data_IF_255913510594
#
_entry.id   IF_255913510594
#
_cell.length_a   1.000
_cell.length_b   1.000
_cell.length_c   1.000
_cell.angle_alpha   90.00
_cell.angle_beta   90.00
_cell.angle_gamma   90.00
#
_symmetry.space_group_name_H-M   'P 1'
#
loop_
_entity.id
_entity.type
_entity.pdbx_description
1 polymer ?
2 polymer ?
3 polymer ?
4 non-polymer ?
5 non-polymer ?
6 non-polymer ?
7 water ?
#
# COMPACT_ATOMS: atom_id res chain seq x y z
N UNK A 1 -16.40 -15.10 -3.59
CA UNK A 1 -17.71 -14.75 -3.01
C UNK A 1 -18.03 -15.72 -1.87
N UNK A 2 -18.10 -15.20 -0.64
CA UNK A 2 -18.47 -16.04 0.50
C UNK A 2 -19.95 -16.28 0.58
N UNK A 3 -20.34 -17.50 0.89
CA UNK A 3 -21.77 -17.82 1.12
C UNK A 3 -22.13 -17.36 2.57
N UNK A 4 -23.43 -17.30 2.95
CA UNK A 4 -23.78 -17.01 4.34
C UNK A 4 -23.17 -18.03 5.29
N UNK A 5 -23.20 -19.33 4.95
CA UNK A 5 -22.57 -20.36 5.79
C UNK A 5 -21.05 -20.17 5.91
N UNK A 6 -20.35 -19.71 4.85
CA UNK A 6 -18.88 -19.46 4.93
C UNK A 6 -18.62 -18.39 6.01
N UNK A 7 -19.43 -17.33 6.01
CA UNK A 7 -19.26 -16.25 6.96
C UNK A 7 -19.45 -16.73 8.39
N UNK A 8 -20.51 -17.50 8.65
CA UNK A 8 -20.76 -18.00 10.01
C UNK A 8 -19.67 -18.99 10.41
N UNK A 9 -19.17 -19.82 9.45
CA UNK A 9 -18.06 -20.77 9.70
C UNK A 9 -16.77 -20.02 10.12
N UNK A 10 -16.40 -18.98 9.38
CA UNK A 10 -15.15 -18.22 9.66
C UNK A 10 -15.25 -17.50 11.01
N UNK A 11 -16.41 -16.89 11.30
CA UNK A 11 -16.60 -16.19 12.56
C UNK A 11 -16.52 -17.17 13.73
N UNK A 12 -17.12 -18.35 13.61
CA UNK A 12 -17.08 -19.34 14.70
C UNK A 12 -15.65 -19.86 14.91
N UNK A 13 -14.92 -20.24 13.82
CA UNK A 13 -13.56 -20.76 13.93
C UNK A 13 -12.56 -19.70 14.45
N UNK A 14 -12.57 -18.49 13.86
CA UNK A 14 -11.70 -17.42 14.33
C UNK A 14 -12.02 -16.97 15.74
N UNK A 15 -13.28 -17.09 16.17
CA UNK A 15 -13.67 -16.78 17.53
C UNK A 15 -13.06 -17.71 18.55
N UNK A 16 -12.70 -18.93 18.14
CA UNK A 16 -12.06 -19.90 19.03
C UNK A 16 -10.56 -19.63 19.24
N UNK A 17 -9.96 -18.74 18.44
CA UNK A 17 -8.55 -18.36 18.55
C UNK A 17 -8.32 -17.58 19.83
N UNK A 18 -9.13 -16.55 20.05
CA UNK A 18 -9.12 -15.69 21.24
C UNK A 18 -7.80 -15.12 21.68
N UNK A 19 -7.39 -15.44 22.91
CA UNK A 19 -6.13 -14.96 23.47
C UNK A 19 -4.90 -15.49 22.71
N UNK A 20 -5.04 -16.57 21.94
CA UNK A 20 -3.93 -17.15 21.20
C UNK A 20 -3.69 -16.51 19.84
N UNK A 21 -4.36 -15.38 19.54
CA UNK A 21 -4.26 -14.69 18.27
C UNK A 21 -2.81 -14.42 17.84
N UNK A 22 -2.05 -13.73 18.68
CA UNK A 22 -0.65 -13.39 18.43
C UNK A 22 0.20 -14.63 18.24
N UNK A 23 -0.03 -15.64 19.08
CA UNK A 23 0.70 -16.91 19.02
C UNK A 23 0.48 -17.60 17.65
N UNK A 24 -0.77 -17.68 17.21
CA UNK A 24 -1.07 -18.30 15.93
C UNK A 24 -0.53 -17.48 14.76
N UNK A 25 -0.67 -16.15 14.81
CA UNK A 25 -0.12 -15.29 13.76
C UNK A 25 1.40 -15.42 13.67
N UNK A 26 2.08 -15.44 14.83
CA UNK A 26 3.54 -15.59 14.87
C UNK A 26 3.97 -16.94 14.31
N UNK A 27 3.26 -18.01 14.69
CA UNK A 27 3.58 -19.34 14.20
C UNK A 27 3.37 -19.41 12.67
N UNK A 28 2.26 -18.83 12.15
CA UNK A 28 2.01 -18.85 10.70
C UNK A 28 3.14 -18.13 9.94
N UNK A 29 3.63 -17.00 10.49
CA UNK A 29 4.73 -16.26 9.84
C UNK A 29 6.00 -17.11 9.87
N UNK A 30 6.29 -17.76 11.02
CA UNK A 30 7.48 -18.60 11.16
C UNK A 30 7.44 -19.75 10.13
N UNK A 31 6.26 -20.39 10.01
CA UNK A 31 6.07 -21.48 9.05
C UNK A 31 6.29 -20.96 7.62
N UNK A 32 5.77 -19.75 7.33
CA UNK A 32 5.98 -19.16 6.01
C UNK A 32 7.45 -18.89 5.70
N UNK A 33 8.15 -18.19 6.58
CA UNK A 33 9.56 -17.84 6.37
C UNK A 33 10.43 -19.11 6.24
N UNK A 34 10.07 -20.17 6.95
CA UNK A 34 10.88 -21.39 6.94
C UNK A 34 10.53 -22.24 5.70
N UNK A 35 9.27 -22.41 5.38
CA UNK A 35 8.82 -23.23 4.23
C UNK A 35 9.06 -22.57 2.90
N UNK A 36 8.89 -21.24 2.83
CA UNK A 36 8.98 -20.49 1.59
C UNK A 36 9.96 -19.32 1.84
N UNK A 37 11.27 -19.61 1.85
CA UNK A 37 12.26 -18.57 2.21
C UNK A 37 12.24 -17.28 1.39
N UNK A 38 11.70 -17.30 0.15
CA UNK A 38 11.64 -16.07 -0.65
C UNK A 38 10.78 -15.00 0.03
N UNK A 39 9.78 -15.40 0.86
CA UNK A 39 8.92 -14.45 1.57
C UNK A 39 9.72 -13.60 2.56
N UNK A 40 10.87 -14.09 3.04
CA UNK A 40 11.74 -13.30 3.93
C UNK A 40 12.24 -12.03 3.27
N UNK A 41 12.27 -11.98 1.92
CA UNK A 41 12.79 -10.80 1.23
C UNK A 41 11.86 -9.57 1.40
N UNK A 42 10.62 -9.76 1.89
CA UNK A 42 9.77 -8.59 2.20
C UNK A 42 10.13 -7.99 3.57
N UNK A 43 10.93 -8.70 4.41
CA UNK A 43 11.24 -8.24 5.78
C UNK A 43 12.75 -8.15 6.01
N UNK A 44 13.48 -7.41 5.15
CA UNK A 44 14.94 -7.37 5.30
C UNK A 44 15.38 -6.68 6.59
N UNK A 45 14.51 -5.82 7.14
CA UNK A 45 14.78 -5.07 8.38
C UNK A 45 14.43 -5.87 9.65
N UNK A 46 13.92 -7.10 9.52
CA UNK A 46 13.54 -7.89 10.67
C UNK A 46 14.66 -8.79 11.14
N UNK A 47 14.61 -9.11 12.43
CA UNK A 47 15.37 -10.21 12.99
C UNK A 47 14.45 -11.39 12.66
N UNK A 48 14.90 -12.27 11.78
CA UNK A 48 14.09 -13.40 11.33
C UNK A 48 14.48 -14.74 11.98
N UNK A 49 15.29 -14.72 13.03
CA UNK A 49 15.67 -15.93 13.77
C UNK A 49 14.43 -16.52 14.48
N UNK A 50 14.44 -17.82 14.81
CA UNK A 50 13.29 -18.44 15.48
C UNK A 50 13.06 -17.77 16.85
N UNK A 51 11.80 -17.56 17.20
CA UNK A 51 11.47 -16.95 18.47
C UNK A 51 11.80 -15.46 18.54
N UNK A 52 12.11 -14.84 17.38
CA UNK A 52 12.37 -13.41 17.27
C UNK A 52 11.18 -12.63 17.84
N UNK A 53 11.43 -11.66 18.72
CA UNK A 53 10.40 -10.79 19.31
C UNK A 53 9.71 -9.94 18.20
N UNK A 54 10.45 -9.58 17.15
CA UNK A 54 9.92 -8.81 16.05
C UNK A 54 8.88 -9.64 15.28
N UNK A 55 9.20 -10.92 15.03
CA UNK A 55 8.26 -11.82 14.35
C UNK A 55 7.04 -12.05 15.25
N UNK A 56 7.26 -12.22 16.56
CA UNK A 56 6.14 -12.39 17.49
C UNK A 56 5.19 -11.18 17.49
N UNK A 57 5.74 -9.97 17.58
CA UNK A 57 4.95 -8.75 17.57
C UNK A 57 4.22 -8.56 16.24
N UNK A 58 4.91 -8.89 15.13
CA UNK A 58 4.28 -8.78 13.82
C UNK A 58 3.10 -9.74 13.69
N UNK A 59 3.25 -10.96 14.23
CA UNK A 59 2.20 -11.98 14.21
C UNK A 59 0.94 -11.53 14.93
N UNK A 60 1.10 -10.78 16.01
CA UNK A 60 -0.02 -10.23 16.77
C UNK A 60 -0.77 -9.17 15.91
N UNK A 61 -0.03 -8.36 15.12
CA UNK A 61 -0.68 -7.36 14.24
C UNK A 61 -1.43 -8.07 13.11
N UNK A 62 -0.82 -9.10 12.49
CA UNK A 62 -1.48 -9.86 11.44
C UNK A 62 -2.78 -10.50 11.97
N UNK A 63 -2.71 -11.14 13.13
CA UNK A 63 -3.89 -11.79 13.73
C UNK A 63 -4.98 -10.77 14.07
N UNK A 64 -4.61 -9.62 14.63
CA UNK A 64 -5.56 -8.53 14.96
C UNK A 64 -6.21 -7.98 13.69
N UNK A 65 -5.44 -7.89 12.58
CA UNK A 65 -6.03 -7.43 11.31
C UNK A 65 -7.05 -8.47 10.83
N UNK A 66 -6.77 -9.76 10.99
CA UNK A 66 -7.70 -10.81 10.56
C UNK A 66 -8.96 -10.77 11.43
N UNK A 67 -8.83 -10.44 12.73
CA UNK A 67 -9.99 -10.32 13.64
C UNK A 67 -10.89 -9.19 13.12
N UNK A 68 -10.30 -8.08 12.68
CA UNK A 68 -11.07 -6.95 12.14
C UNK A 68 -11.72 -7.30 10.83
N UNK A 69 -11.02 -8.05 9.95
CA UNK A 69 -11.54 -8.46 8.65
C UNK A 69 -12.75 -9.42 8.87
N UNK A 70 -12.63 -10.37 9.81
CA UNK A 70 -13.73 -11.29 10.21
C UNK A 70 -14.95 -10.49 10.71
N UNK A 71 -14.72 -9.50 11.57
CA UNK A 71 -15.81 -8.68 12.10
C UNK A 71 -16.51 -7.87 11.01
N UNK A 72 -15.79 -7.47 9.97
CA UNK A 72 -16.35 -6.64 8.90
C UNK A 72 -16.27 -7.35 7.56
N UNK A 73 -16.58 -8.64 7.56
CA UNK A 73 -16.45 -9.50 6.40
C UNK A 73 -17.31 -9.04 5.20
N UNK A 74 -18.39 -8.30 5.45
CA UNK A 74 -19.22 -7.78 4.35
C UNK A 74 -18.86 -6.33 3.92
N UNK A 75 -17.75 -5.79 4.45
CA UNK A 75 -17.32 -4.44 4.10
C UNK A 75 -15.77 -4.37 4.12
N UNK A 76 -15.12 -5.44 3.68
CA UNK A 76 -13.66 -5.55 3.77
C UNK A 76 -12.88 -4.48 2.98
N UNK A 77 -13.23 -4.08 1.74
CA UNK A 77 -12.46 -3.00 1.07
C UNK A 77 -12.41 -1.72 1.92
N UNK A 78 -13.54 -1.33 2.52
CA UNK A 78 -13.55 -0.15 3.39
C UNK A 78 -12.79 -0.41 4.69
N UNK A 79 -13.07 -1.52 5.39
CA UNK A 79 -12.42 -1.82 6.67
C UNK A 79 -10.92 -1.96 6.57
N UNK A 80 -10.41 -2.47 5.43
CA UNK A 80 -8.96 -2.72 5.32
C UNK A 80 -8.21 -1.79 4.37
N UNK A 81 -8.78 -0.63 4.04
CA UNK A 81 -8.18 0.23 3.02
C UNK A 81 -6.73 0.63 3.28
N UNK A 82 -6.35 0.96 4.55
CA UNK A 82 -4.96 1.36 4.84
C UNK A 82 -4.01 0.14 4.72
N UNK A 83 -4.51 -1.10 4.95
CA UNK A 83 -3.70 -2.29 4.74
C UNK A 83 -3.50 -2.53 3.25
N UNK A 84 -4.53 -2.20 2.42
CA UNK A 84 -4.41 -2.28 0.96
C UNK A 84 -3.41 -1.20 0.49
N UNK A 85 -3.49 0.01 1.05
CA UNK A 85 -2.51 1.07 0.76
C UNK A 85 -1.06 0.56 1.02
N UNK A 86 -0.83 -0.03 2.19
CA UNK A 86 0.51 -0.56 2.53
C UNK A 86 0.91 -1.74 1.61
N UNK A 87 0.06 -2.79 1.51
CA UNK A 87 0.45 -4.01 0.79
C UNK A 87 0.44 -3.87 -0.72
N UNK A 88 -0.53 -3.14 -1.27
CA UNK A 88 -0.64 -3.01 -2.72
C UNK A 88 0.06 -1.79 -3.28
N UNK A 89 -0.04 -0.64 -2.60
CA UNK A 89 0.53 0.59 -3.14
C UNK A 89 1.97 0.84 -2.73
N UNK A 90 2.33 0.48 -1.49
CA UNK A 90 3.68 0.71 -1.01
C UNK A 90 4.61 -0.50 -1.18
N UNK A 91 4.32 -1.62 -0.51
CA UNK A 91 5.17 -2.84 -0.53
C UNK A 91 5.09 -3.55 -1.87
N UNK A 92 3.93 -3.49 -2.52
CA UNK A 92 3.64 -4.16 -3.81
C UNK A 92 3.92 -5.66 -3.69
N UNK A 93 3.33 -6.29 -2.66
CA UNK A 93 3.56 -7.70 -2.41
C UNK A 93 2.93 -8.51 -3.55
N UNK A 94 3.70 -9.47 -4.11
CA UNK A 94 3.18 -10.34 -5.15
C UNK A 94 2.09 -11.23 -4.51
N UNK A 95 0.91 -11.32 -5.17
CA UNK A 95 -0.19 -12.12 -4.64
C UNK A 95 0.15 -13.56 -4.29
N UNK A 96 1.18 -14.18 -4.91
CA UNK A 96 1.57 -15.55 -4.55
C UNK A 96 1.92 -15.63 -3.05
N UNK A 97 2.53 -14.58 -2.50
CA UNK A 97 2.92 -14.57 -1.08
C UNK A 97 1.73 -14.66 -0.14
N UNK A 98 0.58 -14.08 -0.54
CA UNK A 98 -0.66 -14.18 0.24
C UNK A 98 -1.18 -15.61 0.24
N UNK A 99 -1.03 -16.35 -0.88
CA UNK A 99 -1.43 -17.77 -0.89
C UNK A 99 -0.53 -18.56 0.08
N UNK A 100 0.75 -18.18 0.16
CA UNK A 100 1.69 -18.87 1.04
C UNK A 100 1.37 -18.63 2.50
N UNK A 101 1.09 -17.38 2.86
CA UNK A 101 0.76 -17.07 4.26
C UNK A 101 -0.60 -17.68 4.62
N UNK A 102 -1.57 -17.64 3.70
CA UNK A 102 -2.90 -18.20 3.96
C UNK A 102 -2.81 -19.70 4.24
N UNK A 103 -1.98 -20.40 3.44
CA UNK A 103 -1.73 -21.84 3.65
C UNK A 103 -1.10 -22.08 5.02
N UNK A 104 -0.10 -21.29 5.39
CA UNK A 104 0.53 -21.45 6.72
C UNK A 104 -0.42 -21.11 7.88
N UNK A 105 -1.37 -20.18 7.70
CA UNK A 105 -2.40 -19.87 8.72
C UNK A 105 -3.34 -21.12 8.84
N UNK A 106 -3.73 -21.69 7.69
CA UNK A 106 -4.57 -22.92 7.71
C UNK A 106 -3.84 -24.06 8.44
N UNK A 107 -2.55 -24.26 8.15
CA UNK A 107 -1.75 -25.30 8.78
C UNK A 107 -1.69 -25.10 10.30
N UNK A 108 -1.51 -23.85 10.75
CA UNK A 108 -1.45 -23.51 12.16
C UNK A 108 -2.79 -23.81 12.82
N UNK A 109 -3.89 -23.41 12.17
CA UNK A 109 -5.24 -23.66 12.72
C UNK A 109 -5.53 -25.17 12.80
N UNK A 110 -5.12 -25.93 11.78
CA UNK A 110 -5.30 -27.38 11.77
C UNK A 110 -4.50 -28.05 12.90
N UNK A 111 -3.27 -27.56 13.14
CA UNK A 111 -2.42 -28.13 14.18
C UNK A 111 -2.94 -27.80 15.58
N UNK A 112 -3.40 -26.57 15.80
CA UNK A 112 -3.81 -26.14 17.15
C UNK A 112 -5.26 -26.38 17.49
N UNK A 113 -6.17 -26.28 16.50
CA UNK A 113 -7.60 -26.44 16.75
C UNK A 113 -8.21 -27.56 15.88
N UNK A 114 -7.80 -28.82 16.07
CA UNK A 114 -8.33 -29.90 15.21
C UNK A 114 -9.85 -30.09 15.27
N UNK A 115 -10.47 -29.80 16.42
CA UNK A 115 -11.92 -29.95 16.53
C UNK A 115 -12.64 -28.91 15.64
N UNK A 116 -12.07 -27.71 15.51
CA UNK A 116 -12.69 -26.67 14.69
C UNK A 116 -12.39 -26.84 13.18
N UNK A 117 -11.23 -27.44 12.82
CA UNK A 117 -10.81 -27.56 11.44
C UNK A 117 -11.51 -28.67 10.67
N UNK A 118 -12.84 -28.58 10.56
CA UNK A 118 -13.59 -29.55 9.78
C UNK A 118 -13.38 -29.25 8.29
N UNK A 119 -13.72 -30.20 7.40
CA UNK A 119 -13.62 -29.90 5.95
C UNK A 119 -14.43 -28.65 5.56
N UNK A 120 -15.66 -28.49 6.09
CA UNK A 120 -16.48 -27.30 5.75
C UNK A 120 -15.81 -26.01 6.21
N UNK A 121 -15.24 -26.01 7.43
CA UNK A 121 -14.60 -24.82 7.98
C UNK A 121 -13.32 -24.51 7.24
N UNK A 122 -12.55 -25.54 6.87
CA UNK A 122 -11.32 -25.38 6.07
C UNK A 122 -11.66 -24.67 4.74
N UNK A 123 -12.74 -25.14 4.07
CA UNK A 123 -13.20 -24.54 2.82
C UNK A 123 -13.57 -23.05 2.99
N UNK A 124 -14.32 -22.72 4.05
CA UNK A 124 -14.77 -21.34 4.31
C UNK A 124 -13.58 -20.42 4.66
N UNK A 125 -12.60 -20.93 5.44
CA UNK A 125 -11.40 -20.19 5.80
C UNK A 125 -10.52 -19.93 4.58
N UNK A 126 -10.44 -20.91 3.66
CA UNK A 126 -9.67 -20.74 2.45
C UNK A 126 -10.24 -19.61 1.59
N UNK A 127 -11.56 -19.58 1.38
CA UNK A 127 -12.21 -18.50 0.62
C UNK A 127 -12.07 -17.15 1.30
N UNK A 128 -12.25 -17.11 2.64
CA UNK A 128 -12.13 -15.89 3.42
C UNK A 128 -10.70 -15.32 3.26
N UNK A 129 -9.66 -16.14 3.44
CA UNK A 129 -8.27 -15.67 3.33
C UNK A 129 -7.98 -15.24 1.88
N UNK A 130 -8.62 -15.90 0.88
CA UNK A 130 -8.46 -15.48 -0.52
C UNK A 130 -9.13 -14.08 -0.74
N UNK A 131 -10.29 -13.81 -0.11
CA UNK A 131 -10.95 -12.50 -0.25
C UNK A 131 -10.11 -11.41 0.46
N UNK A 132 -9.57 -11.71 1.65
CA UNK A 132 -8.69 -10.74 2.37
C UNK A 132 -7.44 -10.44 1.47
N UNK A 133 -6.87 -11.49 0.86
CA UNK A 133 -5.72 -11.37 -0.05
C UNK A 133 -6.04 -10.52 -1.27
N UNK A 134 -7.24 -10.69 -1.85
CA UNK A 134 -7.63 -9.86 -3.00
C UNK A 134 -7.72 -8.39 -2.59
N UNK A 135 -8.30 -8.11 -1.41
CA UNK A 135 -8.42 -6.73 -0.94
C UNK A 135 -7.01 -6.11 -0.74
N UNK A 136 -6.12 -6.85 -0.10
CA UNK A 136 -4.80 -6.30 0.27
C UNK A 136 -3.86 -6.17 -0.94
N UNK A 137 -4.14 -6.89 -2.05
CA UNK A 137 -3.36 -6.81 -3.26
C UNK A 137 -4.01 -6.00 -4.37
N UNK A 138 -5.19 -5.42 -4.14
CA UNK A 138 -5.87 -4.62 -5.19
C UNK A 138 -5.67 -3.14 -4.93
N UNK A 139 -5.63 -2.34 -6.00
CA UNK A 139 -5.50 -0.89 -5.93
C UNK A 139 -6.88 -0.35 -6.27
N UNK A 140 -7.67 -0.04 -5.25
CA UNK A 140 -9.05 0.44 -5.45
C UNK A 140 -9.31 1.86 -4.96
N UNK A 141 -8.24 2.60 -4.62
CA UNK A 141 -8.30 4.01 -4.23
C UNK A 141 -8.66 4.86 -5.46
N UNK B 1 8.94 -26.55 -27.18
CA UNK B 1 7.65 -26.27 -27.81
C UNK B 1 7.54 -26.99 -29.14
N UNK B 2 6.38 -27.60 -29.42
CA UNK B 2 6.15 -28.32 -30.67
C UNK B 2 5.17 -27.56 -31.55
N UNK B 3 5.69 -26.89 -32.55
CA UNK B 3 4.87 -26.14 -33.50
C UNK B 3 4.94 -26.86 -34.83
N UNK B 4 3.84 -26.91 -35.57
CA UNK B 4 3.86 -27.49 -36.92
C UNK B 4 4.63 -26.52 -37.86
N UNK B 5 5.09 -26.96 -39.04
CA UNK B 5 5.76 -26.02 -39.95
C UNK B 5 4.88 -24.81 -40.28
N UNK B 6 3.54 -25.01 -40.43
CA UNK B 6 2.65 -23.89 -40.72
C UNK B 6 2.54 -22.92 -39.57
N UNK B 7 2.53 -23.42 -38.33
CA UNK B 7 2.51 -22.54 -37.18
C UNK B 7 3.84 -21.80 -37.05
N UNK B 8 4.97 -22.47 -37.31
CA UNK B 8 6.29 -21.81 -37.23
C UNK B 8 6.39 -20.70 -38.31
N UNK B 9 5.81 -20.98 -39.47
CA UNK B 9 5.72 -20.08 -40.58
C UNK B 9 4.96 -18.81 -40.19
N UNK B 10 3.76 -18.97 -39.58
CA UNK B 10 2.92 -17.86 -39.16
C UNK B 10 3.59 -17.02 -38.09
N UNK B 11 4.28 -17.67 -37.15
CA UNK B 11 5.01 -16.97 -36.10
C UNK B 11 6.14 -16.14 -36.70
N UNK B 12 6.96 -16.75 -37.57
CA UNK B 12 8.12 -16.10 -38.18
C UNK B 12 7.71 -14.92 -39.06
N UNK B 13 6.62 -15.08 -39.82
CA UNK B 13 6.15 -14.02 -40.71
C UNK B 13 5.67 -12.80 -39.92
N UNK B 14 4.89 -13.00 -38.84
CA UNK B 14 4.42 -11.88 -38.04
C UNK B 14 5.62 -11.24 -37.29
N UNK B 15 6.51 -12.06 -36.71
CA UNK B 15 7.69 -11.54 -35.97
C UNK B 15 8.57 -10.61 -36.79
N UNK B 16 8.62 -10.84 -38.10
CA UNK B 16 9.40 -10.03 -39.02
C UNK B 16 8.89 -8.62 -39.17
N UNK B 17 7.60 -8.40 -38.89
CA UNK B 17 7.00 -7.07 -38.99
C UNK B 17 6.93 -6.32 -37.66
N UNK B 18 7.35 -6.95 -36.56
CA UNK B 18 7.32 -6.35 -35.23
C UNK B 18 8.26 -5.17 -35.16
N UNK B 19 7.77 -4.04 -34.64
CA UNK B 19 8.61 -2.88 -34.41
C UNK B 19 9.39 -3.20 -33.11
N UNK B 20 10.67 -3.58 -33.27
CA UNK B 20 11.54 -3.94 -32.16
C UNK B 20 11.87 -2.78 -31.20
N UNK B 21 11.60 -1.53 -31.61
CA UNK B 21 11.83 -0.38 -30.73
C UNK B 21 10.64 -0.12 -29.79
N UNK B 22 9.44 -0.62 -30.11
CA UNK B 22 8.27 -0.29 -29.30
C UNK B 22 7.56 -1.45 -28.62
N UNK B 23 7.34 -2.56 -29.35
CA UNK B 23 6.56 -3.70 -28.83
C UNK B 23 7.04 -4.21 -27.45
N UNK B 24 8.36 -4.30 -27.25
CA UNK B 24 8.91 -4.77 -25.99
C UNK B 24 8.59 -3.82 -24.85
N UNK B 25 8.79 -2.53 -25.10
CA UNK B 25 8.48 -1.49 -24.12
C UNK B 25 7.01 -1.47 -23.78
N UNK B 26 6.14 -1.71 -24.77
CA UNK B 26 4.68 -1.74 -24.54
C UNK B 26 4.29 -2.96 -23.74
N UNK B 27 4.91 -4.13 -24.01
CA UNK B 27 4.58 -5.32 -23.23
C UNK B 27 5.03 -5.18 -21.77
N UNK B 28 6.24 -4.73 -21.56
CA UNK B 28 6.75 -4.53 -20.18
C UNK B 28 5.92 -3.45 -19.45
N UNK B 29 5.65 -2.34 -20.14
CA UNK B 29 4.86 -1.24 -19.56
C UNK B 29 3.47 -1.72 -19.16
N UNK B 30 2.81 -2.49 -20.05
CA UNK B 30 1.48 -3.02 -19.76
C UNK B 30 1.56 -4.04 -18.66
N UNK B 31 2.66 -4.81 -18.53
CA UNK B 31 2.79 -5.76 -17.40
C UNK B 31 2.77 -4.94 -16.08
N UNK B 32 3.52 -3.83 -16.05
CA UNK B 32 3.62 -2.98 -14.85
C UNK B 32 2.30 -2.30 -14.52
N UNK B 33 1.44 -2.01 -15.54
CA UNK B 33 0.19 -1.32 -15.29
C UNK B 33 -0.92 -2.32 -14.92
N UNK B 34 -0.97 -3.43 -15.64
CA UNK B 34 -2.02 -4.41 -15.45
C UNK B 34 -1.82 -5.29 -14.21
N UNK B 35 -0.56 -5.67 -13.91
CA UNK B 35 -0.21 -6.55 -12.78
C UNK B 35 0.74 -5.72 -11.97
N UNK B 36 0.17 -4.78 -11.19
CA UNK B 36 1.01 -3.69 -10.64
C UNK B 36 2.04 -4.09 -9.61
N UNK B 37 1.91 -5.27 -8.97
CA UNK B 37 2.96 -5.71 -8.03
C UNK B 37 4.28 -5.95 -8.78
N UNK B 38 4.24 -6.14 -10.12
CA UNK B 38 5.50 -6.34 -10.88
C UNK B 38 6.39 -5.10 -10.82
N UNK B 39 5.83 -3.91 -10.50
CA UNK B 39 6.63 -2.68 -10.33
C UNK B 39 7.66 -2.84 -9.21
N UNK B 40 7.47 -3.80 -8.27
CA UNK B 40 8.41 -3.99 -7.17
C UNK B 40 9.80 -4.35 -7.70
N UNK B 41 9.86 -5.16 -8.75
CA UNK B 41 11.14 -5.55 -9.34
C UNK B 41 11.85 -4.43 -10.09
N UNK B 42 11.13 -3.35 -10.44
CA UNK B 42 11.70 -2.25 -11.23
C UNK B 42 11.65 -0.90 -10.52
N UNK B 43 11.66 -0.93 -9.18
CA UNK B 43 11.63 0.27 -8.33
C UNK B 43 12.64 1.32 -8.72
N UNK B 44 13.83 0.91 -9.17
CA UNK B 44 14.88 1.85 -9.55
C UNK B 44 14.65 2.57 -10.89
N UNK B 45 13.64 2.16 -11.67
CA UNK B 45 13.33 2.77 -12.96
C UNK B 45 12.72 4.16 -12.87
N UNK B 46 12.37 4.62 -11.68
CA UNK B 46 11.83 5.95 -11.49
C UNK B 46 10.32 6.04 -11.39
N UNK B 47 9.74 7.03 -12.06
CA UNK B 47 8.31 7.30 -11.99
C UNK B 47 7.46 6.24 -12.68
N UNK B 48 6.73 5.46 -11.90
CA UNK B 48 5.78 4.44 -12.35
C UNK B 48 4.39 4.69 -11.68
N UNK B 49 4.09 5.96 -11.30
CA UNK B 49 2.89 6.29 -10.53
C UNK B 49 1.60 6.26 -11.31
N UNK B 50 1.68 6.45 -12.64
CA UNK B 50 0.49 6.42 -13.47
C UNK B 50 0.78 5.57 -14.72
N UNK B 51 -0.26 5.13 -15.44
CA UNK B 51 -0.02 4.40 -16.70
C UNK B 51 0.83 5.22 -17.68
N UNK B 52 0.54 6.52 -17.84
CA UNK B 52 1.33 7.38 -18.73
C UNK B 52 2.81 7.46 -18.28
N UNK B 53 3.08 7.60 -16.97
CA UNK B 53 4.47 7.66 -16.49
C UNK B 53 5.18 6.34 -16.77
N UNK B 54 4.49 5.20 -16.56
CA UNK B 54 5.04 3.88 -16.85
C UNK B 54 5.40 3.74 -18.37
N UNK B 55 4.42 3.94 -19.27
CA UNK B 55 4.59 3.76 -20.71
C UNK B 55 5.63 4.68 -21.33
N UNK B 56 5.72 5.88 -20.79
CA UNK B 56 6.67 6.87 -21.30
C UNK B 56 8.04 6.83 -20.64
N UNK B 57 8.24 5.96 -19.64
CA UNK B 57 9.50 5.87 -18.92
C UNK B 57 10.62 5.32 -19.82
N UNK B 58 11.72 6.08 -20.00
CA UNK B 58 12.80 5.60 -20.89
C UNK B 58 13.43 4.27 -20.46
N UNK B 59 13.54 4.01 -19.16
CA UNK B 59 14.08 2.74 -18.67
C UNK B 59 13.16 1.55 -18.95
N UNK B 60 11.84 1.79 -18.95
CA UNK B 60 10.84 0.74 -19.28
C UNK B 60 11.00 0.38 -20.76
N UNK B 61 11.10 1.39 -21.63
CA UNK B 61 11.29 1.15 -23.06
C UNK B 61 12.61 0.38 -23.34
N UNK B 62 13.74 0.82 -22.75
CA UNK B 62 15.04 0.17 -22.96
C UNK B 62 15.03 -1.29 -22.45
N UNK B 63 14.48 -1.54 -21.26
CA UNK B 63 14.41 -2.90 -20.74
C UNK B 63 13.46 -3.79 -21.56
N UNK B 64 12.36 -3.20 -22.05
CA UNK B 64 11.41 -3.93 -22.88
C UNK B 64 12.06 -4.45 -24.15
N UNK B 65 13.03 -3.70 -24.69
CA UNK B 65 13.78 -4.13 -25.88
C UNK B 65 14.55 -5.41 -25.58
N UNK B 66 15.22 -5.48 -24.40
CA UNK B 66 15.96 -6.65 -23.94
C UNK B 66 15.02 -7.85 -23.80
N UNK B 67 13.85 -7.68 -23.17
CA UNK B 67 12.86 -8.76 -23.05
C UNK B 67 12.43 -9.30 -24.43
N UNK B 68 12.07 -8.42 -25.35
CA UNK B 68 11.68 -8.82 -26.71
C UNK B 68 12.81 -9.60 -27.42
N UNK B 69 14.05 -9.17 -27.18
CA UNK B 69 15.25 -9.82 -27.72
C UNK B 69 15.34 -11.26 -27.24
N UNK B 70 14.99 -11.50 -25.96
CA UNK B 70 14.99 -12.86 -25.41
C UNK B 70 13.89 -13.71 -26.01
N UNK B 71 12.66 -13.17 -26.20
CA UNK B 71 11.59 -13.95 -26.86
C UNK B 71 12.01 -14.33 -28.28
N UNK B 72 12.71 -13.43 -28.98
CA UNK B 72 13.22 -13.67 -30.33
C UNK B 72 14.24 -14.82 -30.26
N UNK B 73 15.12 -14.83 -29.25
CA UNK B 73 16.11 -15.90 -29.06
C UNK B 73 15.40 -17.28 -28.87
N UNK B 74 14.23 -17.27 -28.24
CA UNK B 74 13.39 -18.47 -28.08
C UNK B 74 12.87 -18.99 -29.41
N UNK B 75 12.55 -18.09 -30.35
CA UNK B 75 12.13 -18.48 -31.70
C UNK B 75 13.23 -19.21 -32.47
N UNK B 76 14.50 -18.97 -32.15
CA UNK B 76 15.60 -19.66 -32.81
C UNK B 76 15.84 -21.07 -32.24
N UNK B 77 15.45 -21.32 -30.98
CA UNK B 77 15.70 -22.63 -30.35
C UNK B 77 14.43 -23.22 -29.72
N UNK B 78 13.36 -23.36 -30.52
CA UNK B 78 12.10 -23.89 -30.00
C UNK B 78 12.19 -25.32 -29.43
N UNK B 79 13.12 -26.12 -29.93
CA UNK B 79 13.30 -27.49 -29.45
C UNK B 79 14.29 -27.62 -28.25
N UNK B 80 14.76 -26.50 -27.71
CA UNK B 80 15.66 -26.53 -26.54
C UNK B 80 15.59 -25.22 -25.78
N UNK B 81 14.37 -24.81 -25.45
CA UNK B 81 14.14 -23.60 -24.69
C UNK B 81 14.76 -23.68 -23.31
N UNK B 82 14.70 -24.85 -22.66
CA UNK B 82 15.27 -25.02 -21.32
C UNK B 82 16.76 -24.71 -21.30
N UNK B 83 17.51 -25.25 -22.25
CA UNK B 83 18.93 -25.00 -22.34
C UNK B 83 19.26 -23.58 -22.75
N UNK B 84 18.49 -23.02 -23.66
CA UNK B 84 18.72 -21.65 -24.14
C UNK B 84 18.50 -20.61 -23.03
N UNK B 85 17.41 -20.76 -22.28
CA UNK B 85 17.08 -19.82 -21.21
C UNK B 85 17.71 -20.16 -19.84
N UNK B 86 18.65 -21.12 -19.78
CA UNK B 86 19.30 -21.52 -18.52
C UNK B 86 19.84 -20.36 -17.67
N UNK B 87 20.66 -19.46 -18.26
CA UNK B 87 21.25 -18.32 -17.54
C UNK B 87 20.17 -17.37 -17.02
N UNK B 88 19.18 -17.01 -17.87
CA UNK B 88 18.07 -16.12 -17.47
C UNK B 88 17.22 -16.74 -16.39
N UNK B 89 17.02 -18.06 -16.44
CA UNK B 89 16.24 -18.78 -15.46
C UNK B 89 16.90 -18.65 -14.08
N UNK B 90 18.23 -18.82 -14.05
CA UNK B 90 19.02 -18.66 -12.84
C UNK B 90 18.93 -17.21 -12.33
N UNK B 91 19.05 -16.24 -13.23
CA UNK B 91 18.94 -14.83 -12.86
C UNK B 91 17.56 -14.49 -12.24
N UNK B 92 16.45 -14.81 -12.94
CA UNK B 92 15.11 -14.48 -12.43
C UNK B 92 14.69 -15.27 -11.19
N UNK B 93 15.23 -16.49 -10.96
CA UNK B 93 14.86 -17.28 -9.78
C UNK B 93 15.82 -17.05 -8.61
N UNK B 94 17.07 -17.50 -8.75
CA UNK B 94 18.04 -17.41 -7.68
C UNK B 94 18.36 -15.99 -7.28
N UNK B 95 18.42 -15.04 -8.24
CA UNK B 95 18.78 -13.67 -7.88
C UNK B 95 17.60 -12.74 -7.71
N UNK B 96 16.63 -12.76 -8.65
CA UNK B 96 15.51 -11.83 -8.59
C UNK B 96 14.28 -12.30 -7.83
N UNK B 97 14.13 -13.62 -7.62
CA UNK B 97 12.98 -14.20 -6.92
C UNK B 97 11.63 -13.85 -7.58
N UNK B 98 11.59 -13.89 -8.92
CA UNK B 98 10.36 -13.62 -9.63
C UNK B 98 9.52 -14.87 -9.60
N UNK B 99 8.32 -14.81 -8.99
CA UNK B 99 7.42 -15.98 -9.02
C UNK B 99 7.10 -16.34 -10.48
N UNK B 100 7.23 -17.62 -10.86
CA UNK B 100 7.04 -17.99 -12.28
C UNK B 100 5.67 -17.67 -12.90
N UNK B 101 4.62 -17.44 -12.10
CA UNK B 101 3.32 -17.03 -12.62
C UNK B 101 3.44 -15.70 -13.39
N UNK B 102 4.38 -14.82 -12.98
CA UNK B 102 4.60 -13.55 -13.69
C UNK B 102 5.14 -13.73 -15.12
N UNK B 103 5.87 -14.84 -15.38
CA UNK B 103 6.37 -15.14 -16.74
C UNK B 103 5.18 -15.43 -17.68
N UNK B 104 4.20 -16.18 -17.17
CA UNK B 104 2.97 -16.46 -17.95
C UNK B 104 2.22 -15.14 -18.22
N UNK B 105 2.15 -14.27 -17.21
CA UNK B 105 1.44 -12.98 -17.35
C UNK B 105 2.12 -12.10 -18.40
N UNK B 106 3.46 -12.01 -18.36
CA UNK B 106 4.19 -11.25 -19.36
C UNK B 106 3.99 -11.81 -20.79
N UNK B 107 3.95 -13.13 -20.93
CA UNK B 107 3.71 -13.74 -22.25
C UNK B 107 2.33 -13.38 -22.77
N UNK B 108 1.33 -13.33 -21.88
CA UNK B 108 -0.03 -13.00 -22.29
C UNK B 108 -0.20 -11.51 -22.60
N UNK B 109 0.51 -10.65 -21.88
CA UNK B 109 0.51 -9.23 -22.18
C UNK B 109 1.19 -9.02 -23.55
N UNK B 110 2.28 -9.76 -23.83
CA UNK B 110 2.94 -9.66 -25.15
C UNK B 110 1.94 -10.08 -26.27
N UNK B 111 1.14 -11.15 -26.04
CA UNK B 111 0.12 -11.55 -27.03
C UNK B 111 -0.89 -10.42 -27.24
N UNK B 112 -1.34 -9.76 -26.16
CA UNK B 112 -2.26 -8.61 -26.25
C UNK B 112 -1.65 -7.46 -27.08
N UNK B 113 -0.37 -7.16 -26.87
CA UNK B 113 0.33 -6.07 -27.57
C UNK B 113 0.42 -6.44 -29.06
N UNK B 114 0.72 -7.71 -29.38
CA UNK B 114 0.78 -8.14 -30.79
C UNK B 114 -0.59 -7.98 -31.45
N UNK B 115 -1.67 -8.33 -30.71
CA UNK B 115 -3.04 -8.19 -31.19
C UNK B 115 -3.37 -6.69 -31.41
N UNK B 116 -2.96 -5.84 -30.48
CA UNK B 116 -3.19 -4.41 -30.53
C UNK B 116 -2.48 -3.79 -31.74
N UNK B 117 -1.28 -4.26 -32.06
CA UNK B 117 -0.49 -3.71 -33.17
C UNK B 117 -0.95 -4.24 -34.53
N UNK B 118 -1.28 -5.54 -34.61
CA UNK B 118 -1.61 -6.17 -35.88
C UNK B 118 -3.11 -6.25 -36.22
N UNK B 119 -3.99 -6.00 -35.27
CA UNK B 119 -5.43 -6.03 -35.52
C UNK B 119 -5.95 -7.31 -36.15
N UNK B 120 -6.69 -7.17 -37.25
CA UNK B 120 -7.27 -8.28 -37.99
C UNK B 120 -6.25 -9.30 -38.49
N UNK B 121 -4.98 -8.89 -38.63
CA UNK B 121 -3.92 -9.79 -39.06
C UNK B 121 -3.54 -10.78 -37.94
N UNK B 122 -3.81 -10.44 -36.67
CA UNK B 122 -3.53 -11.34 -35.55
C UNK B 122 -4.71 -12.28 -35.44
N UNK B 123 -4.88 -13.14 -36.43
CA UNK B 123 -6.01 -14.06 -36.55
C UNK B 123 -5.99 -15.13 -35.46
N UNK B 124 -7.13 -15.79 -35.17
CA UNK B 124 -7.12 -16.89 -34.19
C UNK B 124 -6.03 -17.95 -34.46
N UNK B 125 -5.74 -18.42 -35.72
CA UNK B 125 -4.62 -19.38 -35.88
C UNK B 125 -3.26 -18.78 -35.51
N UNK B 126 -3.01 -17.51 -35.87
CA UNK B 126 -1.74 -16.84 -35.56
C UNK B 126 -1.59 -16.72 -34.04
N UNK B 127 -2.69 -16.35 -33.33
CA UNK B 127 -2.62 -16.29 -31.85
C UNK B 127 -2.31 -17.68 -31.29
N UNK B 128 -2.99 -18.75 -31.79
CA UNK B 128 -2.77 -20.08 -31.23
C UNK B 128 -1.31 -20.51 -31.30
N UNK B 129 -0.62 -20.13 -32.40
CA UNK B 129 0.78 -20.47 -32.57
C UNK B 129 1.63 -19.67 -31.56
N UNK B 130 1.36 -18.36 -31.42
CA UNK B 130 2.07 -17.55 -30.42
C UNK B 130 1.83 -18.04 -28.98
N UNK B 131 0.66 -18.63 -28.71
CA UNK B 131 0.40 -19.15 -27.37
C UNK B 131 1.35 -20.31 -27.04
N UNK B 132 1.66 -21.15 -28.03
CA UNK B 132 2.62 -22.26 -27.80
C UNK B 132 4.01 -21.68 -27.50
N UNK B 133 4.41 -20.64 -28.24
CA UNK B 133 5.70 -20.01 -28.03
C UNK B 133 5.82 -19.36 -26.65
N UNK B 134 4.82 -18.54 -26.24
CA UNK B 134 4.93 -17.84 -24.97
C UNK B 134 4.82 -18.81 -23.79
N UNK B 135 4.09 -19.93 -23.93
CA UNK B 135 4.03 -20.92 -22.85
C UNK B 135 5.39 -21.61 -22.71
N UNK B 136 6.04 -21.92 -23.84
CA UNK B 136 7.36 -22.54 -23.88
C UNK B 136 8.42 -21.66 -23.25
N UNK B 137 8.40 -20.34 -23.54
CA UNK B 137 9.36 -19.39 -22.97
C UNK B 137 9.12 -19.27 -21.46
N UNK B 138 7.86 -19.13 -21.02
CA UNK B 138 7.56 -19.02 -19.58
C UNK B 138 7.92 -20.30 -18.80
N UNK B 139 7.72 -21.47 -19.40
CA UNK B 139 8.09 -22.73 -18.76
C UNK B 139 9.62 -22.86 -18.68
N UNK B 140 10.32 -22.46 -19.74
CA UNK B 140 11.79 -22.50 -19.79
C UNK B 140 12.38 -21.60 -18.73
N UNK B 141 11.78 -20.41 -18.50
CA UNK B 141 12.26 -19.47 -17.49
C UNK B 141 11.98 -20.00 -16.08
N UNK B 142 10.85 -20.72 -15.89
CA UNK B 142 10.46 -21.27 -14.59
C UNK B 142 11.37 -22.42 -14.13
N UNK C 5 -4.31 36.42 27.23
CA UNK C 5 -4.01 35.54 28.36
C UNK C 5 -3.77 34.09 27.95
N UNK C 6 -4.37 33.67 26.82
CA UNK C 6 -4.18 32.33 26.35
C UNK C 6 -4.70 32.14 24.92
N UNK C 7 -4.44 30.97 24.37
CA UNK C 7 -4.89 30.62 23.03
C UNK C 7 -5.34 29.21 23.05
N UNK C 8 -6.41 28.91 22.31
CA UNK C 8 -6.88 27.54 22.12
C UNK C 8 -6.57 27.19 20.69
N UNK C 9 -6.04 25.99 20.45
CA UNK C 9 -5.80 25.51 19.10
C UNK C 9 -6.83 24.46 18.78
N UNK C 10 -7.43 24.57 17.58
CA UNK C 10 -8.38 23.58 17.07
C UNK C 10 -7.77 22.97 15.83
N UNK C 11 -7.68 21.64 15.76
CA UNK C 11 -7.09 20.99 14.58
C UNK C 11 -7.68 19.60 14.39
N UNK C 12 -8.13 19.30 13.18
CA UNK C 12 -8.64 17.98 12.85
C UNK C 12 -7.55 17.03 12.39
N UNK C 13 -6.27 17.50 12.38
CA UNK C 13 -5.05 16.81 12.00
C UNK C 13 -5.02 16.59 10.49
N UNK C 14 -5.86 15.70 9.97
CA UNK C 14 -5.98 15.44 8.53
C UNK C 14 -7.36 14.87 8.27
N UNK C 15 -7.86 15.02 7.05
CA UNK C 15 -9.12 14.41 6.64
C UNK C 15 -9.07 12.90 6.81
N UNK C 16 -7.91 12.30 6.55
CA UNK C 16 -7.73 10.86 6.72
C UNK C 16 -7.76 10.41 8.19
N UNK C 17 -7.69 11.36 9.17
CA UNK C 17 -7.90 10.98 10.57
C UNK C 17 -9.40 10.79 10.87
N UNK C 18 -10.28 10.92 9.88
CA UNK C 18 -11.72 10.84 10.06
C UNK C 18 -12.35 9.74 9.22
N UNK C 19 -11.63 8.64 9.05
CA UNK C 19 -12.15 7.47 8.35
C UNK C 19 -13.18 6.82 9.25
N UNK C 20 -14.19 6.15 8.66
CA UNK C 20 -15.20 5.38 9.41
C UNK C 20 -14.50 4.28 10.26
N UNK C 21 -13.48 3.61 9.69
CA UNK C 21 -12.69 2.61 10.46
C UNK C 21 -11.43 3.31 10.88
N UNK C 22 -11.28 3.46 12.19
CA UNK C 22 -10.19 4.28 12.69
C UNK C 22 -8.76 3.72 12.47
N UNK C 23 -8.58 2.45 12.09
CA UNK C 23 -7.24 1.93 11.74
C UNK C 23 -6.76 2.50 10.38
N UNK C 24 -7.65 3.13 9.61
CA UNK C 24 -7.35 3.61 8.26
C UNK C 24 -6.72 5.00 8.14
N UNK C 25 -6.55 5.65 9.27
CA UNK C 25 -5.93 6.96 9.33
C UNK C 25 -5.41 7.23 10.73
N UNK C 26 -4.71 8.35 10.93
CA UNK C 26 -4.20 8.65 12.30
C UNK C 26 -5.33 8.63 13.34
N UNK C 27 -5.08 7.98 14.48
CA UNK C 27 -6.05 7.89 15.57
C UNK C 27 -5.42 8.48 16.82
N UNK C 28 -6.15 9.28 17.58
CA UNK C 28 -5.58 9.94 18.76
C UNK C 28 -6.27 9.45 20.01
N UNK C 29 -5.51 9.36 21.10
CA UNK C 29 -6.00 8.92 22.38
C UNK C 29 -5.08 9.43 23.50
N UNK C 30 -5.51 9.30 24.75
CA UNK C 30 -4.70 9.68 25.90
C UNK C 30 -4.27 11.15 25.89
N UNK C 31 -5.18 12.04 25.47
CA UNK C 31 -4.91 13.49 25.49
C UNK C 31 -4.79 13.95 26.93
N UNK C 32 -3.79 14.79 27.20
CA UNK C 32 -3.50 15.31 28.53
C UNK C 32 -2.79 16.66 28.47
N UNK C 33 -2.58 17.27 29.64
CA UNK C 33 -1.90 18.55 29.80
C UNK C 33 -2.53 19.66 29.00
N UNK C 34 -3.86 19.68 28.95
CA UNK C 34 -4.57 20.74 28.22
C UNK C 34 -5.09 20.31 26.87
N UNK C 35 -4.57 19.20 26.31
CA UNK C 35 -5.11 18.67 25.06
C UNK C 35 -6.39 17.89 25.40
N UNK C 36 -7.36 17.94 24.50
CA UNK C 36 -8.64 17.28 24.70
C UNK C 36 -9.19 16.85 23.35
N UNK C 37 -9.74 15.65 23.27
CA UNK C 37 -10.43 15.21 22.04
C UNK C 37 -11.88 15.65 22.20
N UNK C 38 -12.33 16.57 21.34
CA UNK C 38 -13.64 17.19 21.49
C UNK C 38 -14.55 16.93 20.32
N UNK C 39 -15.82 16.58 20.55
CA UNK C 39 -16.77 16.39 19.46
C UNK C 39 -16.93 17.69 18.67
N UNK C 40 -16.97 17.61 17.33
CA UNK C 40 -17.09 18.81 16.47
C UNK C 40 -18.26 19.72 16.85
N UNK C 41 -19.42 19.16 17.27
CA UNK C 41 -20.56 19.99 17.70
C UNK C 41 -20.24 20.86 18.94
N UNK C 42 -19.18 20.53 19.68
CA UNK C 42 -18.77 21.31 20.85
C UNK C 42 -17.49 22.13 20.62
N UNK C 43 -17.03 22.20 19.35
CA UNK C 43 -15.84 22.93 18.94
C UNK C 43 -16.24 23.77 17.72
N UNK C 44 -17.33 24.56 17.89
CA UNK C 44 -17.94 25.41 16.87
C UNK C 44 -16.98 26.38 16.19
N UNK C 45 -15.94 26.82 16.89
CA UNK C 45 -14.95 27.72 16.28
C UNK C 45 -14.23 27.05 15.09
N UNK C 46 -14.17 25.70 15.07
CA UNK C 46 -13.55 24.98 13.96
C UNK C 46 -14.55 24.50 12.89
N UNK C 47 -15.86 24.67 13.12
CA UNK C 47 -16.90 24.19 12.21
C UNK C 47 -16.69 24.50 10.72
N UNK C 48 -16.44 25.77 10.35
CA UNK C 48 -16.28 26.13 8.94
C UNK C 48 -14.96 25.61 8.33
N UNK C 49 -13.85 25.64 9.09
CA UNK C 49 -12.58 25.08 8.55
C UNK C 49 -12.74 23.58 8.32
N UNK C 50 -13.29 22.85 9.32
CA UNK C 50 -13.52 21.41 9.20
C UNK C 50 -14.35 21.04 7.96
N UNK C 51 -15.45 21.75 7.68
CA UNK C 51 -16.31 21.45 6.53
C UNK C 51 -15.64 21.60 5.14
N UNK C 52 -14.53 22.34 5.06
CA UNK C 52 -13.83 22.56 3.80
C UNK C 52 -12.70 21.56 3.53
N UNK C 53 -12.43 20.66 4.46
CA UNK C 53 -11.36 19.68 4.28
C UNK C 53 -11.64 18.62 3.24
N UNK C 54 -10.59 17.88 2.82
CA UNK C 54 -10.71 16.80 1.87
C UNK C 54 -10.72 15.55 2.75
N UNK C 55 -11.83 14.80 2.72
CA UNK C 55 -11.99 13.64 3.58
C UNK C 55 -12.06 12.37 2.76
N UNK C 56 -11.75 11.19 3.36
CA UNK C 56 -11.91 9.95 2.60
C UNK C 56 -13.37 9.70 2.24
N UNK C 57 -13.59 8.88 1.20
CA UNK C 57 -14.94 8.54 0.81
C UNK C 57 -15.73 7.85 1.95
N UNK C 58 -15.06 6.99 2.72
CA UNK C 58 -15.68 6.23 3.81
C UNK C 58 -15.37 7.03 5.07
N UNK C 59 -16.11 8.11 5.29
CA UNK C 59 -15.90 9.06 6.36
C UNK C 59 -16.74 8.75 7.60
N UNK C 60 -16.20 9.01 8.78
CA UNK C 60 -16.81 8.82 10.08
C UNK C 60 -18.04 9.75 10.19
N UNK C 61 -19.11 9.27 10.82
CA UNK C 61 -20.34 10.07 10.98
C UNK C 61 -20.13 11.20 11.99
N UNK C 62 -19.58 10.89 13.17
CA UNK C 62 -19.40 11.88 14.22
C UNK C 62 -17.94 11.98 14.54
N UNK C 63 -17.36 13.16 14.30
CA UNK C 63 -15.93 13.35 14.51
C UNK C 63 -15.54 14.14 15.75
N UNK C 64 -14.37 13.79 16.30
CA UNK C 64 -13.67 14.49 17.38
C UNK C 64 -12.56 15.31 16.71
N UNK C 65 -12.24 16.42 17.32
CA UNK C 65 -11.25 17.37 16.90
C UNK C 65 -10.23 17.49 18.03
N UNK C 66 -8.96 17.74 17.70
CA UNK C 66 -7.97 17.97 18.74
C UNK C 66 -8.17 19.40 19.20
N UNK C 67 -8.27 19.63 20.52
CA UNK C 67 -8.33 21.00 21.05
C UNK C 67 -7.24 21.15 22.10
N UNK C 68 -6.30 22.07 21.90
CA UNK C 68 -5.22 22.28 22.86
C UNK C 68 -5.48 23.57 23.61
N UNK C 69 -5.69 23.45 24.92
CA UNK C 69 -5.99 24.59 25.77
C UNK C 69 -4.74 25.20 26.39
N UNK C 70 -4.89 26.40 26.96
CA UNK C 70 -3.85 27.07 27.74
C UNK C 70 -2.55 27.30 26.97
N UNK C 71 -2.67 27.66 25.70
CA UNK C 71 -1.51 28.06 24.92
C UNK C 71 -1.00 29.42 25.38
N UNK C 72 0.30 29.64 25.23
CA UNK C 72 0.95 30.91 25.60
C UNK C 72 1.26 31.66 24.31
N UNK C 73 0.83 32.89 24.21
CA UNK C 73 0.99 33.70 23.00
C UNK C 73 1.96 34.84 23.24
N UNK C 74 2.89 35.03 22.28
CA UNK C 74 3.82 36.15 22.30
C UNK C 74 3.55 36.88 20.98
N UNK C 75 3.09 38.15 21.03
CA UNK C 75 2.76 38.91 19.83
C UNK C 75 3.81 39.99 19.56
N UNK C 81 3.50 39.15 13.65
CA UNK C 81 4.22 37.99 14.20
C UNK C 81 3.54 37.40 15.44
N UNK C 82 3.50 36.06 15.52
CA UNK C 82 2.96 35.32 16.66
C UNK C 82 3.87 34.14 16.93
N UNK C 83 4.04 33.81 18.20
CA UNK C 83 4.80 32.65 18.65
C UNK C 83 3.91 32.06 19.74
N UNK C 84 3.32 30.90 19.48
CA UNK C 84 2.38 30.28 20.41
C UNK C 84 2.84 28.88 20.75
N UNK C 85 2.83 28.53 22.05
CA UNK C 85 3.27 27.22 22.53
C UNK C 85 2.16 26.61 23.38
N UNK C 86 1.92 25.32 23.21
CA UNK C 86 0.91 24.63 23.99
C UNK C 86 1.55 23.54 24.84
N UNK C 87 1.02 23.32 26.05
CA UNK C 87 1.58 22.26 26.90
C UNK C 87 1.05 20.85 26.64
N UNK C 88 -0.04 20.75 25.88
CA UNK C 88 -0.75 19.52 25.62
C UNK C 88 0.04 18.38 25.03
N UNK C 89 -0.38 17.16 25.35
CA UNK C 89 0.22 15.97 24.77
C UNK C 89 -0.89 15.03 24.34
N UNK C 90 -0.63 14.27 23.27
CA UNK C 90 -1.59 13.29 22.80
C UNK C 90 -0.87 12.09 22.20
N UNK C 91 -1.48 10.90 22.23
CA UNK C 91 -0.90 9.72 21.62
C UNK C 91 -1.52 9.50 20.23
N UNK C 92 -0.68 9.32 19.21
CA UNK C 92 -1.16 9.08 17.85
C UNK C 92 -0.83 7.63 17.52
N UNK C 93 -1.84 6.85 17.09
CA UNK C 93 -1.64 5.45 16.67
C UNK C 93 -1.88 5.44 15.15
N UNK C 94 -0.99 4.76 14.41
CA UNK C 94 -1.09 4.63 12.97
C UNK C 94 -1.32 3.17 12.66
N UNK C 95 -2.56 2.84 12.33
CA UNK C 95 -2.90 1.47 11.98
C UNK C 95 -2.80 0.54 13.15
N UNK C 96 -1.97 -0.48 12.99
CA UNK C 96 -1.73 -1.47 14.03
C UNK C 96 -0.43 -1.19 14.85
N UNK C 97 0.17 -0.04 14.65
CA UNK C 97 1.41 0.31 15.34
C UNK C 97 1.25 0.65 16.81
N UNK C 98 2.37 0.74 17.51
CA UNK C 98 2.37 1.17 18.90
C UNK C 98 2.22 2.72 18.81
N UNK C 99 1.59 3.32 19.80
CA UNK C 99 1.38 4.77 19.78
C UNK C 99 2.68 5.56 19.81
N UNK C 100 2.62 6.81 19.36
CA UNK C 100 3.72 7.79 19.40
C UNK C 100 3.15 9.01 20.10
N UNK C 101 3.83 9.54 21.15
CA UNK C 101 3.33 10.75 21.79
C UNK C 101 3.74 11.97 20.98
N UNK C 102 2.79 12.88 20.71
CA UNK C 102 3.06 14.15 20.06
C UNK C 102 2.82 15.22 21.17
N UNK C 103 3.77 16.10 21.37
CA UNK C 103 3.66 17.14 22.40
C UNK C 103 4.47 18.38 22.04
N UNK C 104 4.52 19.39 22.92
CA UNK C 104 5.27 20.62 22.72
C UNK C 104 4.95 21.30 21.37
N UNK C 105 3.67 21.36 20.97
CA UNK C 105 3.28 22.06 19.74
C UNK C 105 3.73 23.54 19.83
N UNK C 106 4.44 24.01 18.80
CA UNK C 106 5.02 25.36 18.75
C UNK C 106 4.69 25.92 17.39
N UNK C 107 3.90 26.99 17.37
CA UNK C 107 3.50 27.62 16.13
C UNK C 107 4.14 28.99 16.00
N UNK C 108 4.86 29.22 14.90
CA UNK C 108 5.48 30.50 14.61
C UNK C 108 4.76 31.01 13.37
N UNK C 109 4.38 32.29 13.37
CA UNK C 109 3.70 32.93 12.23
C UNK C 109 4.38 34.27 11.98
N UNK C 110 4.67 34.60 10.70
CA UNK C 110 5.37 35.86 10.42
C UNK C 110 5.01 36.42 9.06
N UNK C 111 4.86 37.76 8.96
CA UNK C 111 4.59 38.49 7.72
C UNK C 111 3.34 38.05 6.94
N UNK C 112 2.37 37.41 7.60
CA UNK C 112 1.15 36.96 6.94
C UNK C 112 1.31 35.77 6.01
N UNK C 113 2.56 35.39 5.65
CA UNK C 113 2.75 34.31 4.70
C UNK C 113 3.89 33.34 5.02
N UNK C 114 4.44 33.37 6.23
CA UNK C 114 5.47 32.37 6.57
C UNK C 114 5.30 31.84 8.00
N UNK C 115 6.07 30.81 8.34
CA UNK C 115 6.01 30.21 9.65
C UNK C 115 5.87 28.71 9.57
N UNK C 116 5.67 28.06 10.72
CA UNK C 116 5.54 26.61 10.75
C UNK C 116 4.99 26.09 12.06
N UNK C 117 4.42 24.87 12.02
CA UNK C 117 3.96 24.20 13.22
C UNK C 117 4.99 23.10 13.49
N UNK C 118 5.62 23.12 14.67
CA UNK C 118 6.58 22.11 15.09
C UNK C 118 6.04 21.36 16.31
N UNK C 119 6.61 20.21 16.62
CA UNK C 119 6.22 19.39 17.76
C UNK C 119 7.38 18.44 18.14
N UNK C 120 7.30 17.82 19.31
CA UNK C 120 8.11 16.70 19.72
C UNK C 120 7.27 15.46 19.30
N UNK C 121 7.86 14.54 18.54
CA UNK C 121 7.17 13.36 18.06
C UNK C 121 7.97 12.21 18.56
N UNK C 122 7.43 11.45 19.50
CA UNK C 122 8.18 10.38 20.14
C UNK C 122 9.35 10.95 20.92
N UNK C 123 10.53 10.37 20.73
CA UNK C 123 11.73 10.84 21.42
C UNK C 123 12.42 12.01 20.67
N UNK C 124 11.85 12.50 19.56
CA UNK C 124 12.50 13.54 18.77
C UNK C 124 11.85 14.90 18.87
N UNK C 125 12.61 15.90 19.31
CA UNK C 125 12.09 17.25 19.45
C UNK C 125 12.33 18.05 18.14
N UNK C 126 11.76 19.26 18.03
CA UNK C 126 11.95 20.17 16.90
C UNK C 126 11.59 19.55 15.55
N UNK C 127 10.50 18.76 15.50
CA UNK C 127 10.07 18.15 14.25
C UNK C 127 9.06 19.10 13.61
N UNK C 128 9.37 19.66 12.43
CA UNK C 128 8.39 20.49 11.73
C UNK C 128 7.34 19.54 11.15
N UNK C 129 6.07 19.83 11.45
CA UNK C 129 4.96 19.04 10.92
C UNK C 129 4.57 19.62 9.56
N UNK C 130 4.44 20.95 9.48
CA UNK C 130 4.17 21.61 8.21
C UNK C 130 4.64 23.07 8.22
N UNK C 131 5.00 23.58 7.05
CA UNK C 131 5.32 24.98 6.87
C UNK C 131 3.99 25.70 6.60
N UNK C 132 3.94 27.00 6.88
CA UNK C 132 2.74 27.81 6.73
C UNK C 132 2.77 28.51 5.37
N UNK C 133 1.68 28.39 4.61
CA UNK C 133 1.57 29.06 3.33
C UNK C 133 1.11 30.50 3.61
N UNK C 134 0.08 30.64 4.47
CA UNK C 134 -0.47 31.93 4.86
C UNK C 134 -1.35 31.80 6.10
N UNK C 135 -1.69 32.92 6.71
CA UNK C 135 -2.58 32.99 7.85
C UNK C 135 -3.26 34.35 7.88
N UNK C 136 -4.47 34.41 8.40
CA UNK C 136 -5.19 35.67 8.56
C UNK C 136 -5.82 35.73 9.94
N UNK C 137 -6.03 36.94 10.45
CA UNK C 137 -6.59 37.17 11.76
C UNK C 137 -7.88 37.98 11.59
N UNK C 138 -8.99 37.48 12.13
CA UNK C 138 -10.25 38.19 12.07
C UNK C 138 -10.82 38.10 13.47
N UNK C 139 -11.00 39.25 14.11
CA UNK C 139 -11.50 39.37 15.47
C UNK C 139 -10.41 38.77 16.41
N UNK C 140 -10.72 37.75 17.21
CA UNK C 140 -9.71 37.14 18.06
C UNK C 140 -9.31 35.76 17.50
N UNK C 141 -9.52 35.50 16.18
CA UNK C 141 -9.26 34.18 15.61
C UNK C 141 -8.25 34.18 14.45
N UNK C 142 -7.25 33.28 14.52
CA UNK C 142 -6.26 33.13 13.46
C UNK C 142 -6.60 31.88 12.67
N UNK C 143 -6.63 31.98 11.34
CA UNK C 143 -6.84 30.84 10.48
C UNK C 143 -5.50 30.56 9.82
N UNK C 144 -4.96 29.37 10.00
CA UNK C 144 -3.63 29.04 9.49
C UNK C 144 -3.70 27.99 8.41
N UNK C 145 -3.20 28.33 7.22
CA UNK C 145 -3.20 27.44 6.07
C UNK C 145 -1.84 26.80 5.85
N UNK C 146 -1.78 25.46 5.85
CA UNK C 146 -0.50 24.77 5.58
C UNK C 146 -0.06 24.92 4.13
N UNK C 147 1.26 24.90 3.90
CA UNK C 147 1.84 24.98 2.56
C UNK C 147 1.86 23.55 2.01
N UNK C 148 1.03 23.25 1.00
CA UNK C 148 0.93 21.91 0.46
C UNK C 148 1.22 21.91 -1.03
N UNK C 149 2.18 21.10 -1.48
CA UNK C 149 2.51 21.10 -2.91
C UNK C 149 1.36 20.51 -3.72
N UNK C 150 1.22 20.91 -4.98
CA UNK C 150 0.17 20.29 -5.82
C UNK C 150 0.50 18.81 -6.03
N UNK C 151 -0.52 17.95 -6.07
CA UNK C 151 -0.30 16.53 -6.34
C UNK C 151 -0.27 16.44 -7.85
N UNK C 152 0.90 16.13 -8.44
CA UNK C 152 1.08 16.10 -9.89
C UNK C 152 1.38 14.66 -10.42
N UNK C 153 2.58 14.09 -10.10
CA UNK C 153 3.07 12.75 -10.44
C UNK C 153 4.22 12.37 -9.46
N UNK C 154 4.58 11.10 -9.40
CA UNK C 154 5.64 10.65 -8.50
C UNK C 154 5.21 10.65 -7.05
N UNK C 155 6.18 10.84 -6.12
CA UNK C 155 5.84 10.85 -4.70
C UNK C 155 5.27 12.19 -4.28
N UNK C 156 4.09 12.18 -3.66
CA UNK C 156 3.45 13.40 -3.21
C UNK C 156 3.62 13.46 -1.69
N UNK C 157 4.22 14.53 -1.21
CA UNK C 157 4.52 14.66 0.20
C UNK C 157 3.91 15.95 0.79
N UNK C 158 2.67 15.86 1.32
CA UNK C 158 1.98 17.06 1.84
C UNK C 158 2.37 17.49 3.24
N UNK C 159 3.20 16.70 3.97
CA UNK C 159 3.72 17.08 5.31
C UNK C 159 5.24 17.37 5.21
N UNK C 160 5.81 18.04 6.23
CA UNK C 160 7.25 18.33 6.20
C UNK C 160 8.07 17.01 6.29
N UNK C 161 9.20 16.99 5.62
CA UNK C 161 10.13 15.87 5.58
C UNK C 161 10.60 15.46 6.98
N UNK C 162 10.69 16.40 7.96
CA UNK C 162 11.10 16.09 9.33
C UNK C 162 10.18 15.01 9.92
N UNK C 163 8.87 15.15 9.68
CA UNK C 163 7.89 14.20 10.18
C UNK C 163 8.04 12.81 9.58
N UNK C 164 8.03 12.71 8.23
CA UNK C 164 8.12 11.42 7.54
C UNK C 164 9.48 10.75 7.71
N UNK C 165 10.56 11.54 7.80
CA UNK C 165 11.88 10.95 8.03
C UNK C 165 11.93 10.36 9.46
N UNK C 166 11.23 10.97 10.43
CA UNK C 166 11.19 10.43 11.80
C UNK C 166 10.35 9.14 11.80
N UNK C 167 9.19 9.18 11.14
CA UNK C 167 8.28 8.04 11.09
C UNK C 167 8.80 6.82 10.36
N UNK C 168 9.59 7.03 9.31
CA UNK C 168 10.06 5.92 8.48
C UNK C 168 9.14 5.61 7.32
N UNK C 169 9.62 4.83 6.37
CA UNK C 169 8.92 4.48 5.13
C UNK C 169 7.47 3.97 5.24
N UNK C 170 7.24 3.00 6.11
CA UNK C 170 5.95 2.31 6.16
C UNK C 170 4.94 3.07 7.03
N UNK C 171 5.37 3.68 8.15
CA UNK C 171 4.44 4.57 8.88
C UNK C 171 4.16 5.83 8.04
N UNK C 172 5.08 6.23 7.13
CA UNK C 172 4.82 7.40 6.27
C UNK C 172 3.79 7.10 5.18
N UNK C 173 3.32 5.84 5.04
CA UNK C 173 2.21 5.55 4.13
C UNK C 173 0.95 6.37 4.57
N UNK C 174 0.82 6.69 5.90
CA UNK C 174 -0.30 7.51 6.37
C UNK C 174 -0.16 9.02 6.03
N UNK C 175 1.04 9.47 5.56
CA UNK C 175 1.40 10.88 5.34
C UNK C 175 1.89 11.21 3.91
N UNK C 176 1.93 10.22 3.02
CA UNK C 176 2.36 10.44 1.65
C UNK C 176 1.77 9.42 0.72
N UNK C 177 1.89 9.66 -0.58
CA UNK C 177 1.36 8.71 -1.56
C UNK C 177 2.09 8.82 -2.90
N UNK C 178 2.00 7.79 -3.71
CA UNK C 178 2.54 7.84 -5.07
C UNK C 178 1.45 8.44 -6.02
N UNK C 179 0.16 8.28 -5.66
CA UNK C 179 -0.99 8.66 -6.51
C UNK C 179 -1.76 9.84 -5.91
N UNK C 180 -2.63 10.47 -6.73
CA UNK C 180 -3.40 11.62 -6.36
C UNK C 180 -4.87 11.33 -6.12
N UNK C 181 -5.21 10.11 -5.72
CA UNK C 181 -6.59 9.73 -5.48
C UNK C 181 -7.17 10.43 -4.27
N UNK C 182 -8.52 10.53 -4.20
CA UNK C 182 -9.18 11.25 -3.10
C UNK C 182 -8.68 10.87 -1.71
N UNK C 183 -8.63 9.56 -1.43
CA UNK C 183 -8.19 9.11 -0.11
C UNK C 183 -6.73 9.44 0.19
N UNK C 184 -5.90 9.67 -0.85
CA UNK C 184 -4.51 10.09 -0.69
C UNK C 184 -4.46 11.57 -0.46
N UNK C 185 -5.24 12.35 -1.21
CA UNK C 185 -5.30 13.82 -0.98
C UNK C 185 -5.75 14.09 0.47
N UNK C 186 -6.68 13.26 0.98
CA UNK C 186 -7.19 13.39 2.34
C UNK C 186 -6.09 13.27 3.42
N UNK C 187 -4.91 12.70 3.08
CA UNK C 187 -3.81 12.57 4.07
C UNK C 187 -3.19 13.92 4.43
N UNK C 188 -3.40 14.96 3.62
CA UNK C 188 -2.73 16.26 3.87
C UNK C 188 -3.18 16.94 5.18
N UNK C 189 -2.29 17.75 5.79
CA UNK C 189 -2.68 18.41 7.04
C UNK C 189 -3.86 19.34 6.84
N UNK C 190 -4.79 19.32 7.78
CA UNK C 190 -5.93 20.24 7.75
C UNK C 190 -5.47 21.63 8.29
N UNK C 191 -6.18 22.73 7.97
CA UNK C 191 -5.79 24.04 8.52
C UNK C 191 -6.00 24.13 10.04
N UNK C 192 -5.37 25.13 10.67
CA UNK C 192 -5.56 25.31 12.12
C UNK C 192 -6.51 26.50 12.36
N UNK C 193 -7.23 26.48 13.48
CA UNK C 193 -7.99 27.64 13.95
C UNK C 193 -7.41 27.94 15.34
N UNK C 194 -6.91 29.17 15.58
CA UNK C 194 -6.35 29.51 16.89
C UNK C 194 -7.24 30.61 17.47
N UNK C 195 -7.83 30.39 18.64
CA UNK C 195 -8.70 31.39 19.24
C UNK C 195 -7.92 32.07 20.39
N UNK C 196 -7.68 33.37 20.28
CA UNK C 196 -6.96 34.13 21.31
C UNK C 196 -7.95 34.65 22.36
N UNK C 197 -7.68 34.40 23.64
CA UNK C 197 -8.56 34.84 24.73
C UNK C 197 -7.83 35.80 25.63
#
# INVERSE_FOLDING_TARGET
VLSPADKTNVKAAWGKVGAHAGEYGAEALERMFLSFPTTKTYFPHFDLSHGSAQVKGHGKKVADALTNAVAHVDDMPNALSALSDLHAHKLRVDPVNFKLLSHCLLVTLAAHLPAEFTPAVHASLDKFLASVSTVLTSKYR
VHLTPEEKSAVTALWGKVNVDEVGGEALGRLLVVYPWTQRFFESFGDLSTPDAVMGNPKVKAHGKKVLGAFSDGLAHLDNLKGTFATLSELHCDKLHVDPENFRLLGNVLVCVLAHHFGKEFTPPVQAAYQKVVAGVANALAHKYH
SEEVKNADLYWGFSGSSHHKYDHNGPKFEKAGKGAELTNIDAASAYAETFKKGVFPNNKREKSDILVFHNGEVKTETNHSSYQINWPGEVTMKLGYGDGLVIKDLNLMLKNGNMGELKATVGENSNITLFDVQEYSVSDNTITVTPKIPPCTTGTWKPWHNDLTSKLGSLKSVFFESYTCNNDDIAKKPLPLTVVLNG
#
